data_IF_863130191932
#
_entry.id   IF_863130191932
#
_cell.length_a   1.000
_cell.length_b   1.000
_cell.length_c   1.000
_cell.angle_alpha   90.00
_cell.angle_beta   90.00
_cell.angle_gamma   90.00
#
_symmetry.space_group_name_H-M   'P 1'
#
loop_
_entity.id
_entity.type
_entity.pdbx_description
1 polymer ?
#
# COMPACT_ATOMS: atom_id res chain seq x y z
N UNK A 1 11.03 -32.11 5.39
CA UNK A 1 11.40 -32.24 4.30
C UNK A 1 10.08 -31.68 3.13
N UNK A 2 9.03 -32.26 3.02
CA UNK A 2 7.88 -32.66 2.53
C UNK A 2 7.20 -31.07 2.26
N UNK A 3 6.96 -30.16 3.25
CA UNK A 3 6.25 -29.24 2.97
C UNK A 3 6.42 -28.00 1.85
N UNK A 4 7.73 -27.61 1.45
CA UNK A 4 8.25 -26.72 0.47
C UNK A 4 7.44 -27.03 -0.34
N UNK A 5 7.58 -28.02 -1.21
CA UNK A 5 6.95 -28.72 -2.65
C UNK A 5 5.68 -27.84 -2.47
N UNK A 6 4.60 -28.34 -1.61
CA UNK A 6 3.18 -28.05 -1.61
C UNK A 6 2.93 -26.52 -2.13
N UNK A 7 3.60 -25.55 -0.83
CA UNK A 7 3.69 -24.32 -0.91
C UNK A 7 3.85 -24.07 -1.95
N UNK A 8 4.97 -23.91 -2.70
CA UNK A 8 5.26 -23.39 -4.12
C UNK A 8 4.34 -23.65 -5.42
N UNK A 9 3.31 -24.44 -5.27
CA UNK A 9 2.78 -24.57 -6.01
C UNK A 9 1.29 -23.84 -6.10
N UNK A 10 1.12 -23.49 -5.05
CA UNK A 10 0.11 -22.88 -4.83
C UNK A 10 0.26 -21.07 -5.36
N UNK A 11 -1.15 -20.79 -5.52
CA UNK A 11 -0.89 -19.02 -6.17
C UNK A 11 -0.82 -18.37 -4.46
N UNK A 12 -0.41 -16.97 -4.60
CA UNK A 12 -0.47 -16.43 -3.43
C UNK A 12 -1.74 -16.16 -2.47
N UNK A 13 -2.58 -16.06 -3.21
CA UNK A 13 -3.69 -16.09 -2.88
C UNK A 13 -4.36 -17.32 -1.99
N UNK A 14 -3.98 -18.65 -2.99
CA UNK A 14 -4.46 -19.95 -2.19
C UNK A 14 -3.56 -20.04 -0.94
N UNK A 15 -1.88 -19.63 -0.62
CA UNK A 15 -1.29 -19.42 0.40
C UNK A 15 -1.87 -18.63 1.95
N UNK A 16 -2.08 -17.24 1.37
CA UNK A 16 -2.87 -16.70 2.11
C UNK A 16 -4.51 -16.92 2.42
N UNK A 17 -5.10 -17.85 2.29
CA UNK A 17 -6.15 -18.34 2.49
C UNK A 17 -5.62 -19.68 3.47
N UNK A 18 -4.80 -20.57 3.10
CA UNK A 18 -4.70 -21.65 3.44
C UNK A 18 -3.98 -21.27 5.04
N UNK A 19 -3.08 -20.15 5.34
CA UNK A 19 -2.67 -19.85 5.98
C UNK A 19 -4.10 -19.06 7.44
N UNK A 20 -4.82 -18.88 6.71
CA UNK A 20 -6.29 -18.37 7.57
C UNK A 20 -6.76 -19.94 8.48
N UNK A 21 -6.96 -20.27 7.34
CA UNK A 21 -7.89 -21.69 7.74
C UNK A 21 -6.46 -22.36 8.99
N UNK A 22 -5.83 -23.15 8.40
CA UNK A 22 -4.69 -24.36 8.93
C UNK A 22 -3.62 -23.73 9.86
N UNK A 23 -3.67 -22.12 10.26
CA UNK A 23 -2.11 -21.88 10.76
C UNK A 23 -0.40 -22.29 10.73
N UNK A 24 -1.00 -22.46 9.32
CA UNK A 24 0.44 -23.39 9.12
C UNK A 24 1.49 -22.13 8.44
N UNK A 25 2.69 -22.23 9.09
CA UNK A 25 3.41 -21.10 9.24
C UNK A 25 4.36 -21.22 7.90
N UNK A 26 4.45 -22.41 7.37
CA UNK A 26 4.62 -22.44 5.72
C UNK A 26 4.46 -22.25 4.70
N UNK A 27 3.04 -21.80 4.85
CA UNK A 27 2.38 -20.83 4.03
C UNK A 27 3.53 -19.53 4.09
N UNK A 28 3.81 -18.87 5.04
CA UNK A 28 4.17 -17.52 5.35
C UNK A 28 5.35 -17.75 4.85
N UNK A 29 5.68 -18.49 4.96
CA UNK A 29 6.95 -18.73 4.69
C UNK A 29 7.73 -18.72 3.15
N UNK A 30 6.98 -19.73 2.54
CA UNK A 30 6.21 -19.57 1.17
C UNK A 30 6.58 -17.94 0.85
N UNK A 31 5.29 -17.31 1.29
CA UNK A 31 5.12 -16.02 0.42
C UNK A 31 6.19 -14.82 0.76
N UNK A 32 7.10 -14.87 2.18
CA UNK A 32 8.09 -14.33 2.63
C UNK A 32 9.47 -14.55 1.27
N UNK A 33 9.71 -16.19 0.90
CA UNK A 33 10.78 -16.40 -0.11
C UNK A 33 10.11 -15.93 -1.61
N UNK A 34 9.10 -15.98 -1.80
CA UNK A 34 9.03 -15.35 -3.00
C UNK A 34 8.89 -13.49 -3.41
N UNK A 35 8.73 -13.14 -1.82
CA UNK A 35 8.93 -11.35 -1.98
C UNK A 35 9.43 -10.90 -1.33
N UNK A 36 10.96 -11.35 -0.74
CA UNK A 36 11.79 -10.80 0.08
C UNK A 36 12.98 -9.92 -1.03
N UNK A 37 13.02 -10.01 -2.18
CA UNK A 37 13.50 -9.33 -2.93
C UNK A 37 12.57 -8.02 -3.47
N UNK A 38 11.41 -8.08 -3.88
CA UNK A 38 10.39 -7.28 -4.09
C UNK A 38 10.11 -6.51 -2.86
N UNK A 39 10.37 -6.48 -1.70
CA UNK A 39 10.32 -6.06 -0.17
C UNK A 39 11.58 -5.15 -0.39
N UNK A 40 12.72 -5.76 -0.09
CA UNK A 40 14.26 -5.18 0.02
C UNK A 40 13.99 -3.85 -1.39
N UNK A 41 13.79 -3.89 -2.98
CA UNK A 41 13.72 -2.77 -3.90
C UNK A 41 12.91 -2.02 -3.63
N UNK A 42 11.97 -2.19 -2.74
CA UNK A 42 10.98 -0.97 -2.53
C UNK A 42 11.58 -0.31 -1.66
N UNK A 43 12.29 -1.43 -0.71
CA UNK A 43 12.95 -0.21 1.08
C UNK A 43 14.22 -0.01 0.30
N UNK A 44 15.08 -0.43 -0.60
CA UNK A 44 15.79 0.35 -0.89
C UNK A 44 15.79 1.69 -1.72
N UNK A 45 14.85 1.48 -2.33
CA UNK A 45 14.61 2.84 -3.29
C UNK A 45 13.76 3.83 -2.56
N UNK A 46 13.18 3.94 -1.14
CA UNK A 46 12.78 4.41 -0.36
C UNK A 46 14.09 5.38 0.69
N UNK A 47 14.61 4.07 1.42
CA UNK A 47 15.54 4.25 2.34
C UNK A 47 16.80 4.99 2.02
N UNK A 48 17.02 3.97 1.21
CA UNK A 48 18.45 4.60 0.25
C UNK A 48 19.40 4.48 1.04
N UNK A 49 19.79 3.20 2.36
CA UNK A 49 20.58 2.75 3.29
C UNK A 49 19.97 0.97 3.23
N UNK A 50 20.83 0.78 3.11
CA UNK A 50 21.13 -0.92 3.09
C UNK A 50 20.62 -1.36 4.17
N UNK A 51 21.47 -1.32 5.44
CA UNK A 51 20.68 -2.19 7.11
C UNK A 51 19.04 -1.43 7.05
N UNK A 52 18.93 -0.03 7.11
CA UNK A 52 17.60 0.06 7.32
C UNK A 52 16.63 -0.90 6.22
N UNK A 53 16.92 -1.01 5.28
CA UNK A 53 16.55 -1.44 4.16
C UNK A 53 16.01 -2.95 4.54
N UNK A 54 17.12 -3.76 4.95
CA UNK A 54 16.87 -4.83 5.59
C UNK A 54 16.44 -5.34 7.04
N UNK A 55 16.15 -4.25 8.05
CA UNK A 55 15.50 -4.09 9.15
C UNK A 55 14.26 -4.03 8.22
N UNK A 56 13.49 -2.88 7.77
CA UNK A 56 12.76 -2.83 7.34
C UNK A 56 11.75 -4.12 6.90
N UNK A 57 12.55 -4.95 5.82
CA UNK A 57 12.28 -5.96 5.36
C UNK A 57 11.44 -6.84 6.16
N UNK A 58 12.20 -6.96 7.50
CA UNK A 58 12.01 -8.02 8.68
C UNK A 58 10.59 -7.66 9.53
N UNK A 59 10.56 -6.29 9.61
CA UNK A 59 9.30 -5.67 10.68
C UNK A 59 8.23 -6.28 9.16
N UNK A 60 8.19 -5.71 8.27
CA UNK A 60 6.81 -5.78 7.55
C UNK A 60 6.67 -7.58 7.66
N UNK A 61 7.88 -8.36 7.49
CA UNK A 61 6.78 -9.68 7.69
C UNK A 61 6.64 -10.26 8.98
N UNK A 62 7.45 -9.31 9.76
CA UNK A 62 7.01 -10.13 11.43
C UNK A 62 5.32 -9.67 11.08
N UNK A 63 4.52 -8.69 10.73
CA UNK A 63 3.75 -7.99 10.65
C UNK A 63 3.00 -8.66 9.98
N UNK A 64 3.42 -9.43 9.02
CA UNK A 64 2.20 -10.38 7.97
C UNK A 64 1.27 -11.35 8.28
N UNK A 65 1.29 -12.21 9.29
CA UNK A 65 0.54 -12.48 9.78
C UNK A 65 -0.54 -11.91 10.19
N UNK A 66 -0.33 -11.08 11.08
CA UNK A 66 -1.54 -10.09 12.03
C UNK A 66 -2.37 -9.64 11.03
N UNK A 67 -2.05 -9.43 9.65
CA UNK A 67 -1.92 -8.34 8.75
C UNK A 67 -2.97 -9.41 8.00
N UNK A 68 -3.15 -10.52 7.74
CA UNK A 68 -3.32 -11.75 6.54
C UNK A 68 -4.24 -11.90 7.29
N UNK A 69 -4.74 -12.23 8.88
CA UNK A 69 -6.21 -12.04 9.69
C UNK A 69 -6.61 -11.23 9.51
N UNK A 70 -6.21 -9.53 9.15
CA UNK A 70 -7.10 -8.38 9.80
C UNK A 70 -7.67 -8.24 8.21
N UNK A 71 -7.68 -8.43 7.01
CA UNK A 71 -7.41 -7.81 5.76
C UNK A 71 -7.63 -8.64 4.85
N UNK A 72 -9.33 -8.31 4.08
CA UNK A 72 -9.33 -9.01 3.05
C UNK A 72 -8.24 -8.98 1.39
N UNK A 73 -7.91 -9.83 1.65
CA UNK A 73 -6.51 -9.64 0.42
C UNK A 73 -6.63 -10.17 -0.74
N UNK A 74 -7.30 -9.21 -1.85
CA UNK A 74 -7.56 -9.76 -3.47
C UNK A 74 -6.23 -9.97 -4.06
N UNK A 75 -5.42 -9.61 -4.34
CA UNK A 75 -3.80 -9.62 -4.81
C UNK A 75 -2.91 -9.73 -3.89
N UNK A 76 -1.85 -10.35 -3.70
CA UNK A 76 -1.45 -10.60 -2.50
C UNK A 76 0.15 -9.70 -2.79
N UNK A 77 0.45 -9.82 -4.13
CA UNK A 77 1.81 -9.07 -4.46
C UNK A 77 1.69 -7.78 -4.11
N UNK A 78 0.34 -6.70 -4.69
CA UNK A 78 0.24 -4.92 -4.58
C UNK A 78 -0.11 -5.56 -3.86
N UNK A 79 -0.92 -5.72 -2.66
CA UNK A 79 -1.24 -5.22 -1.32
C UNK A 79 0.28 -5.45 -0.30
N UNK A 80 0.88 -6.32 -0.40
CA UNK A 80 2.44 -6.33 -0.11
C UNK A 80 3.43 -4.88 -0.97
N UNK A 81 3.39 -4.73 -2.06
CA UNK A 81 3.99 -3.43 -2.13
C UNK A 81 3.28 -1.93 -1.35
N UNK A 82 2.22 -2.18 -1.55
CA UNK A 82 1.66 -0.79 -0.65
C UNK A 82 1.74 -0.78 0.59
N UNK A 83 1.70 -2.10 0.98
CA UNK A 83 2.46 -1.95 2.73
C UNK A 83 3.48 -1.64 2.66
N UNK A 84 4.79 -1.94 1.96
CA UNK A 84 6.04 -1.69 1.93
C UNK A 84 6.17 -0.65 1.68
N UNK A 85 5.64 0.43 0.64
CA UNK A 85 6.24 1.20 0.78
C UNK A 85 5.06 2.19 1.53
N UNK A 86 4.34 2.04 2.78
CA UNK A 86 4.03 2.86 3.70
C UNK A 86 4.44 2.72 4.48
N UNK A 87 5.13 1.47 5.00
CA UNK A 87 6.23 1.09 6.36
C UNK A 87 7.61 1.95 5.94
N UNK A 88 8.09 2.20 4.05
CA UNK A 88 9.47 3.05 3.84
C UNK A 88 9.01 4.82 4.83
N UNK A 89 7.79 4.93 4.09
CA UNK A 89 7.41 6.56 4.01
C UNK A 89 7.24 6.71 6.02
N UNK A 90 6.47 5.61 6.51
CA UNK A 90 7.18 6.24 7.44
C UNK A 90 8.34 6.20 8.55
N UNK A 91 8.65 5.37 8.13
CA UNK A 91 10.26 5.44 8.94
C UNK A 91 10.72 7.23 8.36
N UNK A 92 11.02 7.54 7.27
CA UNK A 92 11.26 8.77 6.72
C UNK A 92 10.28 9.73 7.91
N UNK A 93 8.98 9.36 8.09
CA UNK A 93 8.72 10.60 8.14
C UNK A 93 9.41 11.06 9.99
N UNK A 94 9.29 9.67 10.38
CA UNK A 94 9.77 9.57 12.00
C UNK A 94 11.29 9.98 12.20
N UNK A 95 11.98 9.92 11.06
CA UNK A 95 13.56 10.43 11.44
C UNK A 95 13.62 11.80 10.76
N UNK A 96 12.56 12.56 9.83
CA UNK A 96 12.24 14.23 9.89
C UNK A 96 11.79 14.07 10.95
N UNK A 97 10.66 13.71 11.64
CA UNK A 97 10.08 14.76 13.48
C UNK A 97 11.40 14.39 14.25
N UNK A 98 12.42 13.39 14.31
CA UNK A 98 13.59 13.57 15.12
C UNK A 98 14.57 14.59 14.56
N UNK A 99 14.69 14.80 13.48
CA UNK A 99 15.79 16.10 12.83
C UNK A 99 15.44 17.34 12.87
N UNK A 100 13.75 17.69 13.03
CA UNK A 100 13.36 18.88 13.62
C UNK A 100 12.68 18.48 14.86
N UNK A 101 13.54 19.46 16.02
CA UNK A 101 13.17 18.79 17.26
C UNK A 101 12.56 20.94 17.18
N UNK A 102 11.23 21.42 17.19
CA UNK A 102 10.35 21.71 17.67
C UNK A 102 9.70 21.66 18.59
N UNK A 103 9.06 22.38 19.52
CA UNK A 103 8.44 21.52 21.14
C UNK A 103 7.23 21.51 21.04
N UNK A 104 6.50 21.72 20.15
CA UNK A 104 4.84 21.36 19.78
C UNK A 104 4.47 19.99 19.58
N UNK A 105 5.20 18.82 19.25
CA UNK A 105 4.26 17.60 18.97
C UNK A 105 4.28 16.71 19.73
N UNK A 106 3.93 16.93 20.92
CA UNK A 106 3.87 15.54 21.98
C UNK A 106 2.20 15.48 22.18
N UNK A 107 1.96 15.44 20.84
CA UNK A 107 0.28 15.05 21.31
C UNK A 107 -0.05 13.90 19.70
N UNK A 108 0.38 13.03 19.50
CA UNK A 108 -0.31 11.73 19.09
C UNK A 108 0.65 10.73 19.57
N UNK A 109 0.25 10.06 20.85
CA UNK A 109 0.62 8.72 21.27
C UNK A 109 -1.19 7.70 20.76
N UNK A 110 -1.52 7.47 19.72
CA UNK A 110 -2.55 6.67 19.15
C UNK A 110 -1.65 5.77 18.04
N UNK A 111 -1.24 4.74 18.56
CA UNK A 111 -1.36 3.70 17.69
C UNK A 111 -2.08 3.31 16.48
N UNK A 112 -1.50 2.81 15.48
CA UNK A 112 -1.72 1.44 14.50
C UNK A 112 -3.06 2.00 13.75
N UNK A 113 -2.16 1.79 12.19
CA UNK A 113 -2.27 0.92 11.48
C UNK A 113 -1.35 1.50 10.07
N UNK A 114 0.10 0.27 9.91
CA UNK A 114 0.57 0.67 8.64
C UNK A 114 0.35 0.33 7.79
N UNK A 115 -1.04 -0.40 7.82
CA UNK A 115 -2.03 -0.79 6.88
C UNK A 115 -3.09 0.01 6.71
N UNK A 116 -2.98 1.02 6.24
CA UNK A 116 -4.29 1.71 5.32
C UNK A 116 -4.02 1.54 4.36
N UNK A 117 -5.59 0.99 3.97
CA UNK A 117 -5.36 0.64 2.57
C UNK A 117 -5.48 1.98 1.27
N UNK A 118 -4.49 2.13 0.96
CA UNK A 118 -3.93 3.08 0.20
C UNK A 118 -3.43 2.38 -1.27
N UNK A 119 -4.24 1.64 -1.80
CA UNK A 119 -3.50 0.81 -2.95
C UNK A 119 -4.51 1.58 -4.31
N UNK A 120 -3.67 2.45 -5.33
CA UNK A 120 -4.22 2.12 -6.59
C UNK A 120 -4.86 1.26 -7.11
N UNK A 121 -4.14 -0.20 -6.82
CA UNK A 121 -4.85 -1.59 -7.05
C UNK A 121 -6.52 -2.30 -6.15
N UNK A 122 -6.52 -1.75 -5.43
CA UNK A 122 -8.03 -2.03 -5.24
C UNK A 122 -9.13 -1.33 -6.63
N UNK A 123 -8.37 -0.08 -7.54
CA UNK A 123 -9.13 0.72 -8.21
C UNK A 123 -8.96 -0.37 -9.63
N UNK A 124 -8.04 -1.91 -9.48
CA UNK A 124 -7.99 -2.23 -11.04
C UNK A 124 -9.00 -3.35 -10.61
N UNK A 125 -9.84 -3.62 -11.82
CA UNK A 125 -10.36 -5.17 -12.00
C UNK A 125 -9.25 -6.13 -12.37
N UNK A 126 -9.42 -7.57 -11.71
CA UNK A 126 -8.79 -8.69 -11.79
C UNK A 126 -7.32 -8.39 -12.91
N UNK A 127 -6.05 -8.37 -12.38
CA UNK A 127 -4.91 -8.72 -12.81
C UNK A 127 -4.68 -8.45 -13.84
N UNK A 128 -5.45 -7.41 -14.65
CA UNK A 128 -4.97 -6.71 -15.76
C UNK A 128 -3.89 -5.74 -15.95
N UNK A 129 -2.79 -5.78 -16.49
CA UNK A 129 -2.21 -4.95 -16.65
C UNK A 129 -2.28 -3.12 -17.34
N UNK A 130 -3.04 -2.50 -16.13
CA UNK A 130 -3.16 -1.57 -16.43
C UNK A 130 -2.17 -0.47 -16.49
N UNK A 131 -1.50 0.08 -17.42
CA UNK A 131 -0.22 0.81 -17.84
C UNK A 131 -1.02 2.00 -16.80
N UNK A 132 0.86 2.68 -16.47
CA UNK A 132 0.62 3.86 -15.66
C UNK A 132 0.18 5.02 -16.78
N UNK A 133 0.33 5.17 -18.09
CA UNK A 133 -0.34 6.30 -18.71
C UNK A 133 -1.53 6.15 -18.71
N UNK A 134 -2.47 4.71 -19.00
CA UNK A 134 -4.12 4.47 -19.01
C UNK A 134 -4.33 4.94 -17.28
N UNK A 135 -3.80 4.91 -16.51
CA UNK A 135 -4.13 5.52 -15.17
C UNK A 135 -3.95 6.80 -15.02
N UNK A 136 -3.13 7.40 -15.59
CA UNK A 136 -3.11 9.45 -15.57
C UNK A 136 -3.76 9.39 -16.67
N UNK A 137 -4.38 8.99 -17.70
CA UNK A 137 -5.21 9.32 -18.72
C UNK A 137 -6.54 9.30 -17.61
N UNK A 138 -7.24 8.27 -17.25
CA UNK A 138 -8.34 8.70 -16.15
C UNK A 138 -8.38 9.42 -14.76
N UNK A 139 -7.39 9.55 -14.83
CA UNK A 139 -7.28 10.87 -13.66
C UNK A 139 -7.28 12.29 -14.33
N UNK A 140 -6.76 12.24 -16.03
CA UNK A 140 -6.76 13.55 -16.13
C UNK A 140 -8.17 14.11 -16.84
N UNK A 141 -9.46 12.84 -16.44
CA UNK A 141 -10.72 12.88 -16.78
C UNK A 141 -11.42 13.22 -15.73
N UNK A 142 -10.99 13.10 -14.78
CA UNK A 142 -11.57 13.78 -13.37
C UNK A 142 -11.60 14.79 -12.94
N UNK A 143 -12.73 15.39 -12.33
CA UNK A 143 -12.84 17.19 -11.83
C UNK A 143 -11.63 17.34 -11.04
N UNK A 144 -11.06 18.55 -10.90
CA UNK A 144 -10.11 19.42 -10.79
C UNK A 144 -9.82 18.47 -9.37
N UNK A 145 -10.77 19.02 -8.50
CA UNK A 145 -10.16 18.52 -6.98
C UNK A 145 -9.70 17.13 -6.71
N UNK A 146 -10.89 16.15 -7.35
CA UNK A 146 -10.54 15.16 -7.21
C UNK A 146 -9.48 14.17 -7.66
N UNK A 147 -8.81 14.89 -8.81
CA UNK A 147 -7.28 15.11 -9.37
C UNK A 147 -6.49 15.31 -8.25
N UNK A 148 -6.58 16.70 -8.07
CA UNK A 148 -5.66 17.27 -6.94
C UNK A 148 -5.40 16.34 -6.12
N UNK A 149 -6.28 15.91 -5.41
CA UNK A 149 -6.51 15.53 -3.63
C UNK A 149 -5.78 13.95 -4.13
N UNK A 150 -5.92 12.93 -5.37
CA UNK A 150 -5.77 11.73 -5.23
C UNK A 150 -4.27 11.92 -6.09
N UNK A 151 -3.69 12.79 -6.81
CA UNK A 151 -3.00 13.22 -7.15
C UNK A 151 -1.41 12.92 -5.47
N UNK A 152 -1.62 14.45 -4.75
CA UNK A 152 -0.68 14.75 -3.54
C UNK A 152 -1.03 12.93 -3.00
N UNK A 153 -2.60 12.55 -2.61
CA UNK A 153 -2.33 11.09 -1.65
C UNK A 153 -1.41 9.93 -2.37
N UNK A 154 -2.19 10.18 -3.52
CA UNK A 154 -1.21 8.54 -3.96
C UNK A 154 0.40 8.61 -4.46
N UNK A 155 0.75 9.82 -5.58
CA UNK A 155 2.02 10.46 -6.18
C UNK A 155 3.07 10.69 -4.97
N UNK A 156 2.69 11.78 -4.11
CA UNK A 156 3.22 12.37 -3.07
C UNK A 156 3.27 11.60 -1.61
N UNK A 157 2.68 10.96 -1.48
CA UNK A 157 2.03 9.60 -0.13
C UNK A 157 1.57 11.08 0.71
N UNK A 158 0.45 12.06 0.45
CA UNK A 158 0.21 13.32 1.68
C UNK A 158 -0.88 12.47 2.21
N UNK A 159 -0.66 12.78 3.40
CA UNK A 159 -2.17 12.27 4.48
C UNK A 159 -3.04 12.78 4.46
N UNK A 160 -4.40 13.14 4.86
CA UNK A 160 -5.53 13.60 4.79
C UNK A 160 -5.44 15.02 5.20
N UNK A 161 -4.70 15.23 6.37
CA UNK A 161 -4.53 16.61 6.99
C UNK A 161 -3.56 17.21 6.22
N UNK A 162 -2.42 16.63 5.78
CA UNK A 162 -1.59 17.59 4.78
C UNK A 162 -1.73 17.94 3.40
N UNK A 163 -3.01 17.11 3.00
CA UNK A 163 -3.60 17.68 1.66
C UNK A 163 -4.53 18.57 1.94
N UNK A 164 -5.04 18.67 3.47
CA UNK A 164 -6.15 19.58 3.72
C UNK A 164 -5.61 20.95 3.64
N UNK A 165 -4.04 21.23 4.38
CA UNK A 165 -3.58 21.94 4.85
C UNK A 165 -2.56 22.69 3.28
N UNK A 166 -2.84 21.85 2.02
CA UNK A 166 -2.27 22.31 1.10
C UNK A 166 -2.94 22.75 -0.18
N UNK A 167 -4.17 22.08 0.10
CA UNK A 167 -5.62 22.50 -1.10
C UNK A 167 -6.31 23.43 -0.23
N UNK A 168 -5.96 23.82 0.75
CA UNK A 168 -7.09 25.00 1.56
C UNK A 168 -8.49 23.96 1.97
N UNK A 169 -8.35 22.38 1.33
CA UNK A 169 -10.00 21.94 1.67
C UNK A 169 -10.04 21.63 3.35
N UNK A 170 -11.33 21.57 3.75
CA UNK A 170 -11.50 20.60 4.95
C UNK A 170 -11.18 19.31 4.57
N UNK A 171 -10.62 18.64 6.30
CA UNK A 171 -10.64 17.13 6.39
C UNK A 171 -11.97 16.03 5.53
N UNK A 172 -12.96 16.91 5.61
CA UNK A 172 -13.89 15.86 5.01
C UNK A 172 -14.35 15.92 3.76
N UNK A 173 -13.78 17.51 3.17
CA UNK A 173 -13.62 17.46 1.73
C UNK A 173 -12.76 16.41 0.93
N UNK A 174 -11.19 16.83 1.47
CA UNK A 174 -10.24 16.19 1.16
C UNK A 174 -10.83 14.44 1.08
N UNK A 175 -11.46 13.48 2.75
CA UNK A 175 -12.14 12.37 2.45
C UNK A 175 -12.79 12.31 1.02
N UNK A 176 -13.88 13.12 0.88
CA UNK A 176 -14.69 12.83 0.32
C UNK A 176 -14.09 13.07 -1.40
N UNK A 177 -13.14 14.00 -1.89
CA UNK A 177 -12.49 13.96 -3.15
C UNK A 177 -11.75 12.44 -3.11
N UNK A 178 -11.04 12.33 -2.45
CA UNK A 178 -10.21 11.07 -2.55
C UNK A 178 -11.10 9.75 -2.91
N UNK A 179 -12.48 9.62 -2.02
CA UNK A 179 -12.94 8.54 -1.96
C UNK A 179 -14.16 8.48 -3.94
N UNK A 180 -14.47 9.86 -3.94
CA UNK A 180 -15.40 9.75 -4.66
C UNK A 180 -14.09 9.70 -6.21
N UNK A 181 -12.98 10.45 -6.16
CA UNK A 181 -12.01 10.35 -7.26
C UNK A 181 -11.82 8.80 -7.35
N UNK A 182 -11.69 7.86 -6.24
CA UNK A 182 -11.12 6.69 -6.28
C UNK A 182 -12.27 5.66 -7.26
N UNK A 183 -13.62 5.95 -6.58
CA UNK A 183 -14.67 5.58 -7.22
C UNK A 183 -15.31 5.63 -8.64
N UNK A 184 -14.33 6.26 -9.20
CA UNK A 184 -15.14 7.14 -10.54
C UNK A 184 -13.99 6.63 -11.51
N UNK A 185 -12.39 6.76 -10.66
CA UNK A 185 -11.20 5.89 -11.64
C UNK A 185 -11.74 4.69 -11.54
N UNK A 186 -11.68 3.73 -10.36
CA UNK A 186 -12.15 2.37 -11.14
C UNK A 186 -13.72 2.26 -11.91
N UNK A 187 -14.75 3.39 -11.82
CA UNK A 187 -15.32 2.79 -12.72
C UNK A 187 -15.06 2.98 -14.48
N UNK A 188 -13.74 4.36 -14.59
CA UNK A 188 -13.49 4.93 -16.29
C UNK A 188 -12.58 3.57 -16.65
N UNK A 189 -11.47 3.31 -15.68
CA UNK A 189 -10.73 1.74 -15.76
C UNK A 189 -11.46 0.92 -16.25
N UNK A 190 -12.63 0.45 -15.62
CA UNK A 190 -13.53 -1.07 -16.15
C UNK A 190 -13.88 -0.66 -16.76
N UNK A 191 -14.37 0.30 -17.20
CA UNK A 191 -15.32 0.75 -18.61
C UNK A 191 -14.32 0.49 -20.20
N UNK A 192 -13.19 0.72 -19.68
CA UNK A 192 -11.84 0.40 -21.03
C UNK A 192 -11.92 -0.60 -20.89
N UNK A 193 -11.42 -1.27 -20.27
CA UNK A 193 -11.37 -2.69 -20.27
C UNK A 193 -12.32 -3.66 -20.71
N UNK A 194 -13.59 -3.12 -20.68
CA UNK A 194 -15.19 -3.68 -21.49
C UNK A 194 -14.96 -3.53 -23.34
N UNK A 195 -14.21 -2.64 -23.32
CA UNK A 195 -13.97 -1.74 -24.97
C UNK A 195 -12.93 -2.59 -25.49
N UNK A 196 -12.12 -2.87 -25.04
CA UNK A 196 -10.72 -4.17 -25.19
C UNK A 196 -11.15 -5.19 -25.11
#
# INVERSE_FOLDING_TARGET
MFKGKRFAKMSDEQLVEYYREHRDMGAVGELFFRYTHLVLGIALKYLKQEEASKDAVMDIFEQLTSSLDQYEIKNFKNWLYSVSRNYCLMILRQERRLSVSTMEDQITRQVSRILTQDDWSALLPNGQEITRIEIQEAIDTLGEEQRRCLELFFYEGKRYKEIAVMTGFSPGEVKSHIQNGKRNLKRILNNRSQLL
#
